data_IF_189275019471
#
_entry.id   IF_189275019471
#
_cell.length_a   1.000
_cell.length_b   1.000
_cell.length_c   1.000
_cell.angle_alpha   90.00
_cell.angle_beta   90.00
_cell.angle_gamma   90.00
#
_symmetry.space_group_name_H-M   'P 1'
#
loop_
_entity.id
_entity.type
_entity.pdbx_description
1 polymer ?
#
# COMPACT_ATOMS: atom_id res chain seq x y z
N UNK A 1 19.88 40.05 -6.60
CA UNK A 1 19.98 38.57 -7.25
C UNK A 1 20.12 37.75 -6.22
N UNK A 2 19.21 36.63 -5.52
CA UNK A 2 19.65 35.75 -4.77
C UNK A 2 19.15 34.17 -5.41
N UNK A 3 20.32 33.96 -5.94
CA UNK A 3 20.73 32.55 -6.77
C UNK A 3 20.35 31.23 -5.60
N UNK A 4 19.51 31.23 -5.95
CA UNK A 4 19.16 29.90 -4.40
C UNK A 4 18.96 28.42 -4.91
N UNK A 5 18.89 28.70 -6.22
CA UNK A 5 18.67 27.06 -6.87
C UNK A 5 19.50 26.56 -7.60
N UNK A 6 20.67 27.09 -7.83
CA UNK A 6 21.88 26.58 -8.17
C UNK A 6 22.86 25.39 -7.09
N UNK A 7 22.77 24.59 -7.19
CA UNK A 7 24.23 23.41 -6.48
C UNK A 7 25.05 24.15 -5.91
N UNK A 8 25.82 23.97 -4.96
CA UNK A 8 27.27 24.64 -4.83
C UNK A 8 28.44 23.81 -5.89
N UNK A 9 28.94 24.94 -6.30
CA UNK A 9 29.87 24.76 -7.74
C UNK A 9 31.38 24.56 -7.10
N UNK A 10 31.74 23.65 -7.63
CA UNK A 10 33.14 23.76 -6.86
C UNK A 10 34.58 24.14 -7.73
N UNK A 11 34.21 24.91 -8.78
CA UNK A 11 34.64 26.01 -9.40
C UNK A 11 33.95 27.40 -10.01
N UNK A 12 34.56 28.51 -10.42
CA UNK A 12 33.87 29.62 -10.66
C UNK A 12 33.01 28.74 -12.43
N UNK A 13 32.36 29.36 -12.41
CA UNK A 13 31.18 29.14 -13.91
C UNK A 13 30.54 30.61 -14.12
N UNK A 14 30.71 30.64 -15.39
CA UNK A 14 29.77 31.95 -16.42
C UNK A 14 28.77 31.32 -16.96
N UNK A 15 27.59 31.77 -16.62
CA UNK A 15 26.41 31.96 -16.88
C UNK A 15 25.58 32.92 -17.49
N UNK A 16 24.75 32.60 -18.17
CA UNK A 16 24.14 33.91 -19.54
C UNK A 16 22.80 34.23 -18.97
N UNK A 17 22.71 35.15 -18.53
CA UNK A 17 21.46 35.28 -17.60
C UNK A 17 19.92 35.24 -18.54
N UNK A 18 18.95 34.66 -18.15
CA UNK A 18 18.20 35.11 -19.03
C UNK A 18 17.10 36.21 -17.97
N UNK A 19 16.73 37.49 -18.49
CA UNK A 19 16.35 38.72 -17.89
C UNK A 19 14.82 38.55 -17.93
N UNK A 20 14.12 37.89 -18.60
CA UNK A 20 12.47 38.21 -19.11
C UNK A 20 12.35 36.81 -18.33
N UNK A 21 13.12 35.70 -18.01
CA UNK A 21 12.44 34.74 -17.24
C UNK A 21 14.44 34.11 -16.54
N UNK A 22 14.39 34.50 -15.41
CA UNK A 22 15.78 34.26 -14.71
C UNK A 22 15.94 32.60 -14.65
N UNK A 23 14.52 31.43 -14.80
CA UNK A 23 14.60 30.20 -14.88
C UNK A 23 15.14 29.58 -16.07
N UNK A 24 15.27 30.12 -17.09
CA UNK A 24 16.11 29.70 -18.57
C UNK A 24 17.14 29.81 -18.68
N UNK A 25 17.73 30.52 -17.70
CA UNK A 25 19.36 31.07 -16.85
C UNK A 25 20.21 29.57 -17.73
N UNK A 26 21.35 29.96 -18.11
CA UNK A 26 22.17 28.90 -18.77
C UNK A 26 23.34 29.08 -18.19
N UNK A 27 24.27 27.83 -18.22
CA UNK A 27 25.65 28.06 -17.77
C UNK A 27 26.14 27.69 -18.94
N UNK A 28 27.21 28.74 -19.84
CA UNK A 28 28.11 28.44 -20.75
C UNK A 28 28.78 26.85 -20.67
N UNK A 29 28.63 26.29 -19.67
CA UNK A 29 29.35 25.18 -19.71
C UNK A 29 28.51 23.94 -19.47
N UNK A 30 27.90 23.44 -20.82
CA UNK A 30 26.54 22.22 -21.35
C UNK A 30 26.72 21.47 -20.13
N UNK A 31 27.56 21.22 -19.43
CA UNK A 31 27.57 20.09 -18.30
C UNK A 31 27.11 20.33 -17.12
N UNK A 32 27.33 21.82 -16.23
CA UNK A 32 26.29 22.24 -15.58
C UNK A 32 25.13 21.98 -15.81
N UNK A 33 23.96 21.98 -15.36
CA UNK A 33 22.59 22.05 -15.83
C UNK A 33 21.73 22.35 -14.03
N UNK A 34 20.62 23.18 -14.52
CA UNK A 34 19.92 23.69 -13.87
C UNK A 34 18.65 22.67 -13.26
N UNK A 35 18.99 22.10 -12.10
CA UNK A 35 17.71 21.37 -11.76
C UNK A 35 16.01 21.91 -12.31
N UNK A 36 15.52 21.03 -13.05
CA UNK A 36 14.25 21.28 -12.62
C UNK A 36 14.41 22.52 -13.88
N UNK A 37 15.11 22.61 -14.67
CA UNK A 37 15.06 23.73 -15.95
C UNK A 37 13.53 23.64 -16.68
N UNK A 38 12.80 22.61 -16.43
CA UNK A 38 11.19 23.11 -17.52
C UNK A 38 10.44 23.53 -16.79
N UNK A 39 9.53 24.15 -17.57
CA UNK A 39 8.06 24.18 -17.33
C UNK A 39 7.26 23.55 -16.62
N UNK A 40 7.23 22.40 -16.74
CA UNK A 40 6.35 21.10 -16.52
C UNK A 40 7.23 19.89 -17.00
N UNK A 41 6.76 18.80 -16.38
CA UNK A 41 7.30 17.64 -16.16
C UNK A 41 6.08 16.75 -15.95
N UNK A 42 5.85 15.63 -16.30
CA UNK A 42 4.95 14.31 -16.50
C UNK A 42 5.41 13.03 -16.11
N UNK A 43 4.46 12.39 -15.28
CA UNK A 43 5.82 11.01 -14.77
C UNK A 43 4.05 9.94 -14.81
N UNK A 44 4.16 8.64 -15.28
CA UNK A 44 3.31 7.97 -14.81
C UNK A 44 4.17 6.79 -13.93
N UNK A 45 3.64 6.02 -12.89
CA UNK A 45 4.06 5.22 -11.95
C UNK A 45 3.14 4.17 -12.44
N UNK A 46 3.62 2.97 -12.54
CA UNK A 46 3.22 1.84 -12.89
C UNK A 46 3.16 1.06 -11.57
N UNK A 47 2.15 0.54 -10.49
CA UNK A 47 2.18 -0.04 -9.52
C UNK A 47 1.39 -1.19 -9.75
N UNK A 48 1.51 -2.52 -8.72
CA UNK A 48 0.58 -3.58 -9.17
C UNK A 48 -0.77 -3.34 -9.07
N UNK A 49 -1.33 -2.33 -8.69
CA UNK A 49 -2.74 -2.14 -8.11
C UNK A 49 -3.41 -0.84 -8.57
N UNK A 50 -2.47 -0.27 -8.95
CA UNK A 50 -2.52 1.51 -9.74
C UNK A 50 -1.62 1.98 -10.55
N UNK A 51 -2.52 2.78 -11.65
CA UNK A 51 -1.74 3.69 -12.53
C UNK A 51 -1.90 5.01 -12.27
N UNK A 52 -0.45 5.97 -11.12
CA UNK A 52 -0.54 7.00 -10.99
C UNK A 52 -0.05 8.15 -11.59
N UNK A 53 -0.86 9.40 -12.15
CA UNK A 53 -0.20 10.36 -13.25
C UNK A 53 0.55 11.60 -12.29
N UNK A 54 1.52 11.58 -12.48
CA UNK A 54 2.12 13.07 -11.61
C UNK A 54 2.31 13.82 -12.28
N UNK A 55 1.99 15.32 -12.01
CA UNK A 55 2.71 16.63 -12.53
C UNK A 55 3.59 17.30 -12.14
N UNK A 56 4.63 17.72 -12.52
CA UNK A 56 5.39 19.14 -11.83
C UNK A 56 5.53 20.18 -13.01
N UNK A 57 5.08 20.87 -11.94
CA UNK A 57 4.39 22.51 -13.05
C UNK A 57 5.61 24.03 -12.52
N UNK A 58 6.15 24.89 -12.77
CA UNK A 58 6.22 26.10 -12.31
C UNK A 58 4.59 26.91 -12.22
N UNK A 59 5.03 27.63 -11.20
CA UNK A 59 3.87 28.24 -10.56
C UNK A 59 3.59 29.39 -11.75
N UNK A 60 4.69 30.22 -12.13
CA UNK A 60 3.83 31.11 -13.54
C UNK A 60 3.87 30.55 -14.53
N UNK A 61 3.90 29.18 -15.01
CA UNK A 61 3.39 28.68 -16.22
C UNK A 61 1.80 27.74 -15.98
N UNK A 62 1.71 27.59 -14.44
CA UNK A 62 0.48 27.12 -14.03
C UNK A 62 -0.85 28.75 -13.98
N UNK A 63 -0.13 29.70 -13.54
CA UNK A 63 -0.88 30.45 -13.36
C UNK A 63 -1.37 31.05 -14.57
N UNK A 64 -0.37 30.92 -15.84
CA UNK A 64 -0.48 31.31 -17.08
C UNK A 64 -1.91 30.63 -17.30
N UNK A 65 -1.67 29.50 -17.90
CA UNK A 65 -2.70 28.25 -17.93
C UNK A 65 -3.78 27.99 -17.74
N UNK A 66 -3.70 28.53 -16.48
CA UNK A 66 -5.49 28.99 -15.01
C UNK A 66 -5.73 30.43 -15.75
N UNK A 67 -5.24 31.11 -16.24
CA UNK A 67 -5.55 32.39 -15.85
C UNK A 67 -5.16 33.31 -14.94
N UNK A 68 -4.62 32.80 -14.06
CA UNK A 68 -4.49 33.64 -12.48
C UNK A 68 -3.23 34.40 -12.77
N UNK A 69 -3.45 35.71 -12.55
CA UNK A 69 -2.80 37.16 -12.55
C UNK A 69 -1.89 36.94 -11.32
N UNK A 70 -0.75 36.62 -11.31
CA UNK A 70 0.07 36.73 -9.76
C UNK A 70 0.26 38.04 -9.14
N UNK A 71 0.21 38.45 -8.25
CA UNK A 71 0.16 39.84 -7.66
C UNK A 71 1.08 40.36 -7.46
N UNK A 72 2.43 39.72 -7.55
CA UNK A 72 4.14 40.04 -7.33
C UNK A 72 5.15 39.25 -7.18
N UNK A 73 5.78 39.36 -6.18
CA UNK A 73 7.28 38.43 -6.56
C UNK A 73 6.83 37.24 -5.75
N UNK A 74 5.88 36.87 -5.05
CA UNK A 74 6.11 36.29 -3.84
C UNK A 74 4.31 35.26 -3.70
N UNK A 75 4.52 34.17 -3.56
CA UNK A 75 3.80 33.45 -3.55
C UNK A 75 2.54 33.51 -2.57
N UNK A 76 1.08 34.40 -3.04
CA UNK A 76 0.32 34.71 -1.93
C UNK A 76 -0.42 33.30 -1.78
N UNK A 77 -1.38 33.29 -0.59
CA UNK A 77 -2.50 32.91 -0.27
C UNK A 77 -3.66 32.66 -1.13
N UNK A 78 -3.87 33.86 -1.57
CA UNK A 78 -5.19 33.60 -2.77
C UNK A 78 -4.80 33.48 -3.81
N UNK A 79 -3.15 33.66 -4.27
CA UNK A 79 -2.62 32.79 -5.80
C UNK A 79 -3.11 31.71 -5.48
N UNK A 80 -2.59 31.19 -4.66
CA UNK A 80 -2.78 29.14 -3.79
C UNK A 80 -3.96 28.93 -4.43
N UNK A 81 -4.67 29.37 -3.50
CA UNK A 81 -6.12 29.31 -3.26
C UNK A 81 -6.79 29.65 -5.22
N UNK A 82 -6.37 30.48 -5.91
CA UNK A 82 -7.01 30.59 -7.28
C UNK A 82 -6.20 29.32 -7.98
N UNK A 83 -5.21 29.36 -8.13
CA UNK A 83 -4.42 28.44 -8.98
C UNK A 83 -4.88 26.68 -8.37
N UNK A 84 -5.37 26.18 -7.05
CA UNK A 84 -5.68 25.05 -6.75
C UNK A 84 -6.68 24.99 -7.03
N UNK A 85 -7.65 25.70 -6.86
CA UNK A 85 -9.11 25.65 -7.75
C UNK A 85 -9.16 24.98 -9.17
N UNK A 86 -8.14 26.06 -9.87
CA UNK A 86 -8.47 26.27 -11.61
C UNK A 86 -7.39 24.53 -11.65
N UNK A 87 -6.33 24.52 -11.26
CA UNK A 87 -5.54 24.09 -12.02
C UNK A 87 -5.40 22.22 -12.46
N UNK A 88 -5.98 21.45 -10.91
CA UNK A 88 -6.51 20.16 -11.25
C UNK A 88 -7.57 19.72 -12.47
N UNK A 89 -8.49 20.70 -12.39
CA UNK A 89 -9.92 20.17 -13.26
C UNK A 89 -8.65 20.46 -14.49
N UNK A 90 -8.09 21.59 -14.76
CA UNK A 90 -7.48 21.93 -16.55
C UNK A 90 -6.99 20.64 -17.13
N UNK A 91 -6.05 20.10 -15.75
CA UNK A 91 -5.26 19.09 -15.96
C UNK A 91 -5.50 17.69 -16.21
N UNK A 92 -6.61 17.68 -15.00
CA UNK A 92 -7.10 15.68 -15.81
C UNK A 92 -8.17 16.07 -16.93
N UNK A 93 -8.67 17.28 -17.60
CA UNK A 93 -9.45 17.19 -18.80
C UNK A 93 -8.20 17.01 -19.88
N UNK A 94 -7.37 17.86 -19.71
CA UNK A 94 -6.21 18.10 -20.32
C UNK A 94 -4.85 17.36 -21.01
N UNK A 95 -5.54 16.36 -19.89
CA UNK A 95 -4.28 14.97 -20.06
C UNK A 95 -5.09 13.42 -20.42
N UNK A 96 -5.28 13.18 -21.22
CA UNK A 96 -6.76 11.80 -21.01
C UNK A 96 -5.25 10.44 -21.20
N UNK A 97 -6.21 9.86 -20.59
CA UNK A 97 -5.49 8.55 -19.80
C UNK A 97 -6.16 7.50 -20.58
N UNK A 98 -5.56 6.69 -20.62
CA UNK A 98 -5.89 5.15 -21.25
C UNK A 98 -4.74 4.30 -20.65
N UNK A 99 -5.79 2.78 -19.83
CA UNK A 99 -4.87 1.78 -19.16
C UNK A 99 -5.67 0.57 -19.82
N UNK A 100 -4.51 0.02 -20.47
CA UNK A 100 -5.08 -1.12 -21.07
C UNK A 100 -5.76 -1.18 -22.38
N UNK A 101 -5.27 0.21 -23.27
CA UNK A 101 -6.33 0.30 -24.31
C UNK A 101 -7.74 1.21 -24.06
N UNK A 102 -8.12 1.25 -23.01
CA UNK A 102 -8.91 1.81 -22.58
C UNK A 102 -9.36 2.65 -22.14
N UNK A 103 -9.75 4.08 -22.06
CA UNK A 103 -10.20 5.62 -22.21
C UNK A 103 -10.60 5.62 -19.86
N UNK A 104 -9.71 5.93 -19.28
CA UNK A 104 -9.85 6.08 -17.84
C UNK A 104 -9.86 7.68 -17.61
N UNK A 105 -10.50 7.70 -16.60
CA UNK A 105 -10.58 9.31 -15.76
C UNK A 105 -9.91 8.86 -14.16
N UNK A 106 -8.60 9.41 -14.27
CA UNK A 106 -8.03 8.96 -12.84
C UNK A 106 -8.62 10.06 -12.04
N UNK A 107 -8.53 9.76 -10.70
CA UNK A 107 -8.83 10.96 -9.37
C UNK A 107 -7.78 11.26 -8.90
N UNK A 108 -8.32 12.71 -9.04
CA UNK A 108 -7.50 13.96 -8.56
C UNK A 108 -7.43 13.36 -6.90
N UNK A 109 -6.16 13.05 -6.47
CA UNK A 109 -5.60 12.93 -4.70
C UNK A 109 -5.56 14.27 -4.20
N UNK A 110 -4.57 14.71 -4.84
CA UNK A 110 -3.31 15.98 -4.08
C UNK A 110 -3.05 17.17 -4.69
N UNK A 111 -2.70 18.19 -4.27
CA UNK A 111 -2.01 19.26 -4.77
C UNK A 111 -1.05 19.31 -3.90
N UNK A 112 0.73 19.93 -3.97
CA UNK A 112 1.43 20.25 -2.98
C UNK A 112 1.93 21.64 -4.12
N UNK A 113 2.34 22.11 -2.87
CA UNK A 113 3.36 23.41 -3.36
C UNK A 113 5.15 23.26 -3.27
N UNK A 114 5.51 23.22 -3.63
CA UNK A 114 7.20 23.32 -3.38
C UNK A 114 8.24 24.00 -3.94
N UNK A 115 9.60 23.40 -3.70
CA UNK A 115 10.66 24.51 -4.11
C UNK A 115 12.19 23.71 -4.12
N UNK A 116 12.51 24.08 -4.68
CA UNK A 116 14.34 23.01 -5.33
C UNK A 116 15.05 23.28 -3.90
N UNK A 117 15.28 22.43 -3.47
CA UNK A 117 16.52 22.72 -2.36
C UNK A 117 17.66 21.64 -2.46
N UNK A 118 18.70 22.15 -1.75
CA UNK A 118 20.11 21.17 -1.92
C UNK A 118 19.82 19.41 -1.90
N UNK A 119 18.85 19.23 -2.25
CA UNK A 119 18.75 17.42 -1.88
C UNK A 119 17.25 16.73 -2.97
N UNK A 120 16.86 18.15 -3.45
CA UNK A 120 15.67 18.22 -4.50
C UNK A 120 14.60 19.19 -4.45
N UNK A 121 13.47 18.31 -4.37
CA UNK A 121 11.85 19.22 -4.38
C UNK A 121 12.02 18.83 -2.53
N UNK A 122 11.08 20.17 -2.00
CA UNK A 122 11.27 20.44 -0.87
C UNK A 122 10.00 20.57 -0.93
N UNK A 123 8.65 20.10 -0.23
CA UNK A 123 7.54 20.50 0.45
C UNK A 123 7.45 21.83 1.06
N UNK A 124 6.46 22.83 1.05
CA UNK A 124 6.14 24.34 1.04
C UNK A 124 5.08 23.92 2.39
N UNK A 125 5.76 24.21 3.66
CA UNK A 125 4.94 23.67 4.69
C UNK A 125 3.81 24.96 4.64
N UNK A 126 2.35 25.28 4.75
CA UNK A 126 1.18 26.46 4.77
C UNK A 126 1.89 27.47 5.77
N UNK A 127 1.69 28.82 4.90
CA UNK A 127 2.18 29.94 5.33
C UNK A 127 3.44 30.74 5.03
N UNK A 128 4.59 29.31 4.61
CA UNK A 128 6.28 29.62 4.18
C UNK A 128 5.91 30.36 3.18
N UNK A 129 6.69 31.57 2.85
CA UNK A 129 6.53 32.32 1.68
C UNK A 129 7.82 31.48 1.16
N UNK A 130 7.14 31.85 -0.37
CA UNK A 130 7.82 31.62 -1.39
C UNK A 130 8.31 32.44 -2.66
N UNK A 131 9.07 32.94 -3.13
CA UNK A 131 9.26 33.58 -4.61
C UNK A 131 8.15 32.57 -5.54
N UNK A 132 7.92 33.40 -6.32
CA UNK A 132 6.58 33.00 -7.58
C UNK A 132 7.51 32.19 -8.61
N UNK A 133 8.92 32.95 -9.05
CA UNK A 133 9.74 32.14 -9.80
C UNK A 133 10.24 31.04 -9.14
N UNK A 134 10.09 30.78 -7.89
CA UNK A 134 11.13 29.89 -7.89
C UNK A 134 10.07 28.65 -6.92
N UNK A 135 8.74 28.73 -7.32
CA UNK A 135 7.72 27.86 -6.38
C UNK A 135 7.46 26.84 -7.79
N UNK A 136 7.01 26.02 -7.31
CA UNK A 136 6.87 24.74 -8.02
C UNK A 136 5.68 24.27 -7.69
N UNK A 137 4.76 23.42 -8.50
CA UNK A 137 3.50 22.92 -7.54
C UNK A 137 3.64 21.26 -8.27
N UNK A 138 2.93 20.45 -7.61
CA UNK A 138 3.35 18.55 -8.21
C UNK A 138 1.86 18.30 -7.90
N UNK A 139 1.25 18.08 -8.69
CA UNK A 139 -0.23 17.14 -8.81
C UNK A 139 -0.22 16.02 -8.85
N UNK A 140 -1.28 15.21 -8.48
CA UNK A 140 -1.02 13.92 -8.29
C UNK A 140 -2.68 12.90 -8.63
N UNK A 141 -2.71 12.44 -9.10
CA UNK A 141 -3.80 11.73 -9.97
C UNK A 141 -3.65 10.14 -9.87
N UNK A 142 -4.88 9.84 -9.76
CA UNK A 142 -4.45 8.29 -9.41
C UNK A 142 -5.48 7.27 -10.07
N UNK A 143 -5.35 6.01 -10.34
CA UNK A 143 -6.08 5.17 -11.22
C UNK A 143 -6.36 3.65 -10.78
N UNK A 144 -6.67 3.29 -9.55
CA UNK A 144 -6.86 2.37 -9.00
C UNK A 144 -7.38 0.66 -10.24
N UNK A 145 -6.20 -0.10 -9.96
CA UNK A 145 -6.60 -1.02 -11.63
C UNK A 145 -6.40 -2.75 -10.46
N UNK A 146 -7.25 -3.48 -11.00
CA UNK A 146 -7.66 -4.55 -10.50
C UNK A 146 -6.26 -6.09 -10.68
N UNK A 147 -5.24 -5.14 -11.57
CA UNK A 147 -4.24 -6.19 -11.94
C UNK A 147 -3.22 -5.51 -12.07
N UNK A 148 -2.06 -5.75 -12.33
CA UNK A 148 -1.30 -5.40 -12.57
C UNK A 148 -1.34 -4.80 -14.31
N UNK A 149 -1.64 -3.85 -14.87
CA UNK A 149 -1.60 -3.33 -15.99
C UNK A 149 -0.96 -3.70 -16.90
N UNK A 150 -0.76 -3.97 -18.29
CA UNK A 150 -0.29 -4.29 -19.54
C UNK A 150 0.16 -3.04 -19.98
N UNK A 151 -0.24 -1.91 -19.99
CA UNK A 151 -0.16 -0.32 -20.52
C UNK A 151 -0.73 0.28 -19.96
N UNK A 152 -0.22 1.79 -19.96
CA UNK A 152 -0.86 2.82 -19.70
C UNK A 152 0.03 4.15 -20.44
N UNK A 153 -0.62 4.80 -20.77
CA UNK A 153 -0.73 6.40 -21.88
C UNK A 153 -1.13 7.72 -20.99
N UNK A 154 -0.54 8.28 -21.71
CA UNK A 154 -1.25 9.83 -20.78
C UNK A 154 -0.70 10.71 -21.88
N UNK A 155 -1.55 11.72 -22.79
CA UNK A 155 -1.42 12.58 -23.59
C UNK A 155 -1.34 13.79 -22.74
N UNK A 156 -0.05 14.47 -23.59
CA UNK A 156 -0.56 15.98 -23.00
C UNK A 156 -1.00 16.81 -23.82
N UNK A 157 -1.69 18.02 -23.64
CA UNK A 157 -2.24 18.67 -24.79
C UNK A 157 -1.98 19.97 -24.47
N UNK A 158 -1.17 20.31 -23.24
CA UNK A 158 -1.35 22.11 -23.10
C UNK A 158 0.02 22.28 -23.28
N UNK A 159 0.38 22.65 -24.68
CA UNK A 159 1.86 22.68 -25.13
C UNK A 159 1.52 24.13 -25.76
N UNK A 160 1.85 25.39 -25.55
CA UNK A 160 1.72 26.65 -25.79
C UNK A 160 3.84 27.25 -26.52
N UNK A 161 3.74 28.43 -26.61
CA UNK A 161 4.99 29.33 -27.22
C UNK A 161 6.00 28.82 -26.02
N UNK A 162 5.66 29.18 -24.40
CA UNK A 162 6.69 28.82 -23.92
C UNK A 162 6.85 26.98 -23.21
N UNK A 163 5.91 26.51 -23.41
CA UNK A 163 5.42 24.91 -23.12
C UNK A 163 5.93 24.04 -24.84
N UNK A 164 7.06 23.67 -25.46
CA UNK A 164 7.05 23.26 -26.61
C UNK A 164 7.70 21.89 -26.11
N UNK A 165 8.31 21.57 -24.85
CA UNK A 165 9.24 20.26 -24.70
C UNK A 165 8.92 20.39 -23.31
N UNK A 166 8.62 18.97 -23.02
CA UNK A 166 8.07 18.50 -21.50
C UNK A 166 8.93 17.09 -21.51
N UNK A 167 9.85 17.02 -20.42
CA UNK A 167 10.38 15.63 -20.03
C UNK A 167 9.29 14.90 -19.22
N UNK A 168 9.46 13.93 -19.59
CA UNK A 168 8.35 13.06 -19.22
C UNK A 168 8.71 11.16 -18.88
N UNK A 169 8.60 10.61 -17.83
CA UNK A 169 8.99 9.52 -17.42
C UNK A 169 8.24 8.60 -16.85
N UNK A 170 8.18 7.12 -17.76
CA UNK A 170 7.63 5.70 -17.34
C UNK A 170 8.22 5.39 -15.94
N UNK A 171 8.05 4.98 -14.70
CA UNK A 171 8.12 4.81 -13.40
C UNK A 171 7.51 3.32 -13.29
N UNK A 172 8.40 2.07 -12.70
CA UNK A 172 8.01 1.03 -12.55
C UNK A 172 8.63 0.39 -11.61
N UNK A 173 9.03 -1.15 -11.43
CA UNK A 173 9.69 -1.52 -10.36
C UNK A 173 11.38 -1.83 -11.07
N UNK A 174 11.33 -2.00 -12.37
CA UNK A 174 12.19 -1.91 -12.96
C UNK A 174 12.98 -0.19 -13.19
N UNK A 175 12.44 0.58 -12.43
CA UNK A 175 12.73 2.04 -12.89
C UNK A 175 12.83 3.06 -13.57
N UNK A 176 13.17 4.09 -13.65
CA UNK A 176 12.35 5.23 -15.01
C UNK A 176 13.00 5.11 -16.51
N UNK A 177 11.97 4.71 -17.45
CA UNK A 177 12.30 5.39 -18.73
C UNK A 177 11.75 6.86 -19.05
N UNK A 178 13.29 7.18 -19.47
CA UNK A 178 12.87 8.57 -20.43
C UNK A 178 12.74 9.10 -21.70
N UNK A 179 11.61 9.85 -21.33
CA UNK A 179 11.01 10.29 -22.61
C UNK A 179 11.07 11.63 -22.63
N UNK A 180 10.47 12.39 -24.21
CA UNK A 180 10.57 13.90 -23.98
C UNK A 180 9.21 14.16 -24.66
N UNK A 181 7.94 14.46 -24.47
CA UNK A 181 6.80 14.92 -25.18
C UNK A 181 6.99 16.66 -26.03
N UNK A 182 6.70 16.44 -27.38
CA UNK A 182 6.57 17.27 -28.29
C UNK A 182 5.19 17.70 -28.45
N UNK A 183 4.53 18.71 -29.32
CA UNK A 183 3.38 18.74 -29.65
C UNK A 183 3.38 17.75 -31.00
N UNK A 184 4.29 17.28 -31.67
CA UNK A 184 4.31 15.93 -32.74
C UNK A 184 3.95 14.68 -32.29
N UNK A 185 4.70 14.28 -30.95
CA UNK A 185 4.75 13.25 -29.89
C UNK A 185 4.45 13.56 -28.38
N UNK A 186 2.98 13.64 -28.38
CA UNK A 186 2.16 13.98 -27.40
C UNK A 186 1.83 13.27 -26.09
N UNK A 187 2.30 11.83 -26.31
CA UNK A 187 1.90 10.40 -25.64
C UNK A 187 3.05 10.14 -24.75
N UNK A 188 2.72 10.18 -23.97
CA UNK A 188 3.75 9.17 -22.36
C UNK A 188 3.41 7.74 -22.61
N UNK A 189 4.05 6.68 -23.03
CA UNK A 189 3.43 5.50 -23.32
C UNK A 189 4.27 4.49 -22.11
N UNK A 190 3.77 4.15 -21.69
CA UNK A 190 4.25 2.91 -19.96
C UNK A 190 4.02 1.49 -21.02
N UNK A 191 4.81 0.39 -21.13
CA UNK A 191 4.22 -0.81 -21.44
C UNK A 191 4.81 -1.56 -20.41
N UNK A 192 4.37 -2.74 -19.78
CA UNK A 192 4.69 -3.62 -18.86
C UNK A 192 5.30 -4.88 -19.55
N UNK A 193 6.85 -4.66 -19.22
CA UNK A 193 7.86 -5.97 -19.61
C UNK A 193 8.21 -6.97 -19.32
N UNK A 194 7.47 -6.89 -17.88
CA UNK A 194 7.71 -7.99 -16.92
C UNK A 194 6.84 -9.40 -17.08
N UNK A 195 8.37 -9.99 -17.52
CA UNK A 195 8.05 -11.41 -18.14
C UNK A 195 7.92 -12.65 -16.49
N UNK A 196 8.53 -12.18 -15.35
CA UNK A 196 7.73 -13.24 -14.41
C UNK A 196 7.72 -12.26 -12.88
N UNK A 197 7.22 -10.94 -13.33
CA UNK A 197 6.26 -10.61 -12.34
C UNK A 197 5.07 -11.20 -11.42
N UNK A 198 5.27 -11.74 -10.33
CA UNK A 198 4.06 -12.16 -9.60
C UNK A 198 3.63 -11.34 -8.85
N UNK A 199 2.29 -11.04 -8.71
CA UNK A 199 1.41 -10.11 -7.80
C UNK A 199 1.64 -10.25 -6.53
N UNK A 200 2.06 -9.70 -5.53
CA UNK A 200 2.23 -10.37 -4.16
C UNK A 200 0.84 -10.67 -3.92
N UNK A 201 0.65 -11.84 -3.24
CA UNK A 201 -0.32 -13.02 -2.98
C UNK A 201 -0.47 -12.38 -1.26
N UNK A 202 -1.55 -12.62 -1.32
CA UNK A 202 -2.33 -12.15 0.25
C UNK A 202 -2.73 -13.62 0.73
N UNK A 203 -2.05 -14.41 1.72
CA UNK A 203 -2.54 -15.83 1.56
C UNK A 203 -3.11 -16.03 3.49
N UNK A 204 -4.25 -16.78 3.47
CA UNK A 204 -4.81 -16.76 5.22
C UNK A 204 -3.06 -17.44 5.86
N UNK A 205 -2.59 -17.38 6.80
CA UNK A 205 -1.33 -17.94 7.73
C UNK A 205 -2.18 -19.14 8.63
N UNK A 206 -1.74 -20.40 8.20
CA UNK A 206 -2.44 -21.67 8.61
C UNK A 206 -1.44 -21.99 9.32
N UNK A 207 -1.76 -21.99 10.81
CA UNK A 207 -1.17 -22.96 11.92
C UNK A 207 -1.48 -24.42 11.88
N UNK A 208 -0.96 -25.27 11.50
CA UNK A 208 -1.30 -27.02 10.97
C UNK A 208 -1.79 -27.46 12.87
N UNK A 209 -2.33 -26.95 13.38
CA UNK A 209 -2.16 -27.74 15.11
C UNK A 209 -3.78 -27.22 15.34
N UNK A 210 -4.50 -28.47 15.34
CA UNK A 210 -6.07 -27.79 15.37
C UNK A 210 -5.76 -27.86 16.78
N UNK A 211 -6.48 -26.39 17.34
CA UNK A 211 -6.82 -25.90 18.86
C UNK A 211 -7.36 -26.91 19.90
N UNK A 212 -8.39 -27.03 18.90
CA UNK A 212 -10.06 -27.81 19.32
C UNK A 212 -9.67 -29.45 19.51
N UNK A 213 -10.21 -30.08 20.11
CA UNK A 213 -10.04 -31.23 20.21
C UNK A 213 -11.79 -31.72 20.55
N UNK A 214 -12.32 -32.51 19.63
CA UNK A 214 -13.73 -32.76 19.45
C UNK A 214 -13.52 -34.07 20.47
N UNK A 215 -13.85 -34.39 21.53
CA UNK A 215 -14.29 -35.28 22.81
C UNK A 215 -15.38 -35.90 22.56
N UNK A 216 -15.60 -37.37 22.35
CA UNK A 216 -16.99 -37.46 22.66
C UNK A 216 -17.44 -37.83 24.71
N UNK A 217 -17.10 -37.43 25.00
CA UNK A 217 -17.75 -37.04 26.75
C UNK A 217 -18.65 -38.11 27.07
N UNK A 218 -19.93 -38.39 26.20
CA UNK A 218 -20.92 -39.26 26.61
C UNK A 218 -20.03 -40.74 25.99
N UNK A 219 -19.50 -41.17 25.50
CA UNK A 219 -19.02 -42.11 25.50
C UNK A 219 -17.74 -43.00 25.98
N UNK A 220 -16.84 -41.77 26.34
CA UNK A 220 -16.22 -42.09 27.62
C UNK A 220 -16.80 -41.97 28.61
N UNK A 221 -17.71 -41.29 29.44
CA UNK A 221 -18.52 -41.82 30.62
C UNK A 221 -19.26 -42.87 30.07
N UNK A 222 -19.43 -43.46 29.28
CA UNK A 222 -20.06 -44.73 29.09
C UNK A 222 -19.32 -45.97 29.20
N UNK A 223 -17.61 -45.75 28.52
CA UNK A 223 -16.86 -46.67 29.29
C UNK A 223 -16.67 -46.57 30.44
N UNK A 224 -16.47 -45.76 30.82
CA UNK A 224 -15.99 -45.90 32.54
C UNK A 224 -17.42 -46.57 33.35
N UNK A 225 -18.45 -46.04 33.18
CA UNK A 225 -19.85 -46.93 33.88
C UNK A 225 -19.24 -48.54 33.62
N UNK A 226 -19.03 -48.59 32.16
CA UNK A 226 -19.08 -50.09 31.86
C UNK A 226 -17.64 -50.77 32.76
N UNK A 227 -16.57 -50.32 32.90
CA UNK A 227 -15.30 -50.74 33.67
C UNK A 227 -15.77 -50.74 34.97
N UNK A 228 -16.59 -49.62 35.48
CA UNK A 228 -17.17 -50.01 36.55
C UNK A 228 -18.07 -50.73 36.98
N UNK A 229 -18.63 -50.79 36.44
CA UNK A 229 -19.91 -52.59 36.23
C UNK A 229 -19.25 -53.58 36.20
N UNK A 230 -18.01 -53.93 35.14
CA UNK A 230 -17.61 -55.03 35.07
C UNK A 230 -17.20 -55.24 36.50
N UNK A 231 -16.03 -54.61 37.04
CA UNK A 231 -15.66 -54.63 38.56
C UNK A 231 -16.12 -55.01 39.70
N UNK A 232 -17.45 -54.54 39.46
CA UNK A 232 -18.69 -54.77 40.58
C UNK A 232 -19.14 -55.68 40.42
N UNK A 233 -19.62 -56.31 39.03
CA UNK A 233 -20.12 -57.50 38.54
C UNK A 233 -19.03 -58.58 38.80
N UNK A 234 -17.86 -58.56 38.67
CA UNK A 234 -16.94 -59.56 38.80
C UNK A 234 -16.34 -59.89 40.70
N UNK A 235 -16.45 -58.69 41.40
CA UNK A 235 -16.40 -58.69 42.44
C UNK A 235 -17.97 -59.41 43.76
N UNK A 236 -19.22 -59.21 43.33
CA UNK A 236 -20.46 -60.15 44.10
C UNK A 236 -21.19 -61.16 42.92
N UNK A 237 -20.45 -62.49 43.34
CA UNK A 237 -20.10 -63.86 42.86
C UNK A 237 -22.22 -64.19 42.95
N UNK A 238 -23.25 -63.32 43.64
CA UNK A 238 -24.49 -63.92 43.85
C UNK A 238 -25.64 -62.97 42.84
N UNK A 239 -24.74 -62.61 41.62
CA UNK A 239 -25.55 -62.41 40.31
C UNK A 239 -25.51 -63.40 39.35
N UNK A 240 -26.93 -63.82 38.56
CA UNK A 240 -26.56 -64.78 37.81
C UNK A 240 -25.70 -64.14 36.52
N UNK A 241 -25.07 -65.44 35.73
CA UNK A 241 -24.03 -64.84 34.60
C UNK A 241 -24.67 -64.52 33.26
N UNK A 242 -25.91 -64.61 33.14
CA UNK A 242 -27.00 -63.94 31.91
C UNK A 242 -27.13 -62.87 32.30
N UNK A 243 -27.57 -62.33 33.43
CA UNK A 243 -27.63 -61.01 33.87
C UNK A 243 -26.50 -60.28 33.69
N UNK A 244 -25.43 -60.66 34.23
CA UNK A 244 -23.85 -59.73 33.60
C UNK A 244 -23.73 -59.68 32.27
N UNK A 245 -23.54 -60.58 31.66
CA UNK A 245 -23.73 -60.73 30.27
C UNK A 245 -24.65 -59.68 29.66
N UNK A 246 -26.05 -59.44 29.87
CA UNK A 246 -26.96 -58.79 29.32
C UNK A 246 -26.53 -57.34 29.57
N UNK A 247 -26.46 -57.20 31.00
CA UNK A 247 -25.91 -55.43 31.32
C UNK A 247 -24.58 -54.80 31.28
N UNK A 248 -23.39 -55.82 30.68
CA UNK A 248 -22.18 -55.11 30.07
C UNK A 248 -22.45 -55.24 28.48
N UNK A 249 -23.27 -56.30 27.96
CA UNK A 249 -23.72 -56.08 26.05
C UNK A 249 -24.14 -54.96 26.38
N UNK A 250 -25.70 -54.39 27.27
CA UNK A 250 -26.34 -53.11 26.97
C UNK A 250 -25.21 -51.52 27.37
N UNK A 251 -24.46 -51.83 27.67
CA UNK A 251 -23.46 -50.94 28.25
C UNK A 251 -22.45 -50.13 27.16
N UNK A 252 -22.13 -51.68 26.35
CA UNK A 252 -21.03 -51.71 25.31
C UNK A 252 -21.80 -50.97 24.12
N UNK A 253 -22.86 -51.60 23.57
CA UNK A 253 -24.06 -51.13 22.55
C UNK A 253 -24.17 -49.50 22.87
N UNK A 254 -24.71 -49.23 24.05
CA UNK A 254 -24.44 -47.58 24.48
C UNK A 254 -23.52 -47.31 24.13
N UNK A 255 -22.54 -47.39 24.46
CA UNK A 255 -21.13 -46.54 24.30
C UNK A 255 -21.38 -46.93 22.95
N UNK A 256 -21.32 -47.61 21.95
CA UNK A 256 -21.02 -47.66 20.23
C UNK A 256 -22.03 -46.86 19.72
N UNK A 257 -23.04 -46.93 20.24
CA UNK A 257 -24.00 -45.74 19.38
C UNK A 257 -24.07 -44.27 19.71
N UNK A 258 -23.50 -43.84 21.08
CA UNK A 258 -22.63 -42.74 22.38
C UNK A 258 -22.14 -42.00 20.92
N UNK A 259 -21.29 -42.58 20.36
CA UNK A 259 -19.96 -42.20 19.55
C UNK A 259 -20.92 -40.97 18.10
N UNK A 260 -22.33 -41.03 17.75
CA UNK A 260 -22.59 -40.23 16.82
C UNK A 260 -23.09 -38.81 17.37
N UNK A 261 -23.42 -39.04 18.78
CA UNK A 261 -23.81 -38.03 19.65
C UNK A 261 -23.34 -37.36 20.85
N UNK A 262 -22.61 -36.51 21.60
CA UNK A 262 -22.79 -35.78 22.45
C UNK A 262 -20.75 -35.67 22.46
N UNK A 263 -20.18 -35.21 21.09
CA UNK A 263 -19.03 -34.60 21.14
C UNK A 263 -19.15 -32.76 21.96
N UNK A 264 -18.56 -32.76 22.57
CA UNK A 264 -17.91 -31.05 22.85
C UNK A 264 -16.41 -31.07 22.67
N UNK A 265 -16.81 -29.84 21.95
CA UNK A 265 -15.07 -29.16 21.69
C UNK A 265 -14.46 -28.96 22.46
N UNK A 266 -13.47 -29.32 22.98
CA UNK A 266 -12.34 -28.23 24.37
C UNK A 266 -11.41 -28.26 23.80
N UNK A 267 -10.45 -27.21 24.44
CA UNK A 267 -9.18 -26.69 23.95
C UNK A 267 -8.09 -27.90 24.18
N UNK A 268 -7.55 -28.04 22.88
CA UNK A 268 -6.22 -28.84 22.94
C UNK A 268 -5.19 -28.75 24.15
N UNK A 269 -4.77 -29.57 25.37
CA UNK A 269 -4.30 -29.38 26.20
C UNK A 269 -3.00 -29.25 25.29
N UNK A 270 -2.52 -30.21 24.54
CA UNK A 270 -0.92 -30.72 24.27
C UNK A 270 -1.26 -29.44 22.38
N UNK A 271 -2.03 -28.71 22.26
CA UNK A 271 -1.38 -27.35 21.35
C UNK A 271 -0.87 -26.30 21.95
N UNK A 272 0.49 -26.77 22.02
CA UNK A 272 1.14 -25.72 22.75
C UNK A 272 1.62 -24.41 22.07
N UNK A 273 2.01 -23.35 22.56
CA UNK A 273 2.57 -22.16 22.03
C UNK A 273 3.48 -22.81 20.79
N UNK A 274 3.52 -22.45 19.47
CA UNK A 274 4.21 -22.68 18.69
C UNK A 274 5.76 -22.34 18.84
N UNK A 275 6.47 -23.00 18.23
CA UNK A 275 8.02 -22.87 18.45
C UNK A 275 8.33 -21.75 18.18
N UNK A 276 9.37 -21.25 18.41
CA UNK A 276 10.23 -19.80 17.67
C UNK A 276 10.61 -19.50 16.27
N UNK A 277 10.88 -20.70 15.78
CA UNK A 277 10.88 -20.78 14.04
C UNK A 277 9.61 -20.79 13.37
N UNK A 278 8.75 -21.35 13.87
CA UNK A 278 6.93 -21.30 13.40
C UNK A 278 6.11 -20.24 13.92
N UNK A 279 6.71 -19.54 14.96
CA UNK A 279 6.16 -18.24 15.54
C UNK A 279 6.88 -17.18 14.71
N UNK A 280 8.33 -17.46 14.45
CA UNK A 280 9.18 -16.59 13.14
C UNK A 280 8.33 -16.09 11.59
N UNK A 281 8.07 -17.23 11.45
CA UNK A 281 7.58 -17.45 10.21
C UNK A 281 5.98 -17.17 10.30
N UNK A 282 5.26 -17.42 10.78
CA UNK A 282 3.47 -16.74 11.08
C UNK A 282 3.86 -15.12 11.35
N UNK A 283 4.74 -14.91 12.26
CA UNK A 283 5.18 -13.59 12.62
C UNK A 283 5.23 -12.44 10.84
N UNK A 284 6.57 -13.13 10.51
CA UNK A 284 6.97 -12.47 8.72
C UNK A 284 5.27 -12.50 7.84
N UNK A 285 4.84 -13.69 7.83
CA UNK A 285 3.68 -14.25 6.54
C UNK A 285 2.81 -13.39 7.01
N UNK A 286 2.41 -13.17 8.48
CA UNK A 286 1.52 -11.34 8.74
C UNK A 286 1.86 -10.39 8.56
N UNK A 287 3.05 -9.91 8.74
CA UNK A 287 3.71 -9.04 7.91
C UNK A 287 3.63 -8.67 7.02
N UNK A 288 4.32 -9.70 6.42
CA UNK A 288 4.04 -9.22 4.65
C UNK A 288 2.75 -9.29 3.81
N UNK A 289 1.97 -9.93 4.59
CA UNK A 289 0.35 -9.70 3.83
C UNK A 289 -0.39 -8.38 4.10
N UNK A 290 -0.03 -8.27 5.37
CA UNK A 290 -0.30 -6.35 5.94
C UNK A 290 0.37 -5.31 5.02
N UNK A 291 1.77 -5.70 4.34
CA UNK A 291 2.12 -4.68 3.60
C UNK A 291 1.41 -5.14 2.19
N UNK A 292 1.39 -6.09 2.06
CA UNK A 292 0.74 -6.53 0.50
C UNK A 292 -0.57 -6.06 0.72
N UNK A 293 -1.30 -6.43 1.93
CA UNK A 293 -2.82 -5.66 1.63
C UNK A 293 -2.79 -3.79 1.00
N UNK A 294 -1.75 -2.94 1.58
CA UNK A 294 -1.55 -1.76 1.99
C UNK A 294 -1.19 -1.49 0.45
N UNK A 295 -0.98 -2.15 -0.50
CA UNK A 295 -0.93 -1.77 -2.41
C UNK A 295 -2.31 -2.00 -3.05
N UNK A 296 -3.45 -1.98 -2.07
CA UNK A 296 -4.41 -2.31 -3.16
C UNK A 296 -5.07 -1.12 -2.26
N UNK A 297 -5.49 -0.33 -3.24
CA UNK A 297 -6.00 1.17 -3.62
C UNK A 297 -7.83 1.25 -3.76
N UNK A 298 -8.36 -0.28 -3.48
CA UNK A 298 -9.86 -0.14 -3.87
C UNK A 298 -10.05 -0.48 -2.38
N UNK A 299 -10.98 0.13 -1.35
CA UNK A 299 -11.58 0.22 -0.10
C UNK A 299 -11.94 -1.20 0.24
N UNK A 300 -12.68 -1.95 -0.61
CA UNK A 300 -13.59 -3.27 -0.61
C UNK A 300 -12.16 -4.30 -0.73
N UNK A 301 -11.19 -4.11 -1.40
CA UNK A 301 -10.40 -5.44 -1.77
C UNK A 301 -9.29 -4.85 -0.86
N UNK A 302 -8.38 -3.73 0.15
CA UNK A 302 -7.44 -3.86 1.48
C UNK A 302 -8.62 -4.31 2.48
N UNK A 303 -9.87 -3.87 2.54
CA UNK A 303 -10.66 -4.52 4.17
C UNK A 303 -10.73 -5.87 3.63
N UNK A 304 -11.00 -6.73 2.64
CA UNK A 304 -10.84 -7.50 2.49
C UNK A 304 -9.27 -8.21 2.54
N UNK A 305 -7.99 -8.17 2.17
CA UNK A 305 -6.89 -8.15 2.48
C UNK A 305 -6.57 -8.22 3.84
N UNK A 306 -7.01 -7.24 4.17
CA UNK A 306 -6.56 -7.22 5.87
C UNK A 306 -7.27 -7.76 6.78
N UNK A 307 -8.60 -8.51 6.67
CA UNK A 307 -9.35 -9.57 7.47
C UNK A 307 -8.94 -11.19 7.33
N UNK A 308 -7.77 -10.56 6.46
CA UNK A 308 -7.28 -12.18 5.94
C UNK A 308 -6.11 -12.36 7.09
N UNK A 309 -5.74 -11.28 7.92
CA UNK A 309 -4.74 -11.87 8.61
C UNK A 309 -5.04 -10.38 10.01
N UNK A 310 -5.55 -9.79 9.99
CA UNK A 310 -6.16 -9.73 11.51
C UNK A 310 -7.20 -9.80 11.91
N UNK A 311 -7.48 -9.69 13.16
CA UNK A 311 -8.17 -10.77 13.94
C UNK A 311 -9.23 -9.68 13.96
N UNK A 312 -10.81 -9.97 13.88
CA UNK A 312 -11.67 -9.13 14.00
C UNK A 312 -11.99 -8.37 15.38
N UNK A 313 -11.68 -8.52 16.41
CA UNK A 313 -11.19 -7.20 17.45
C UNK A 313 -10.58 -6.44 17.21
N UNK A 314 -9.35 -6.59 16.43
CA UNK A 314 -8.15 -5.98 16.18
C UNK A 314 -8.71 -5.11 14.84
N UNK A 315 -9.47 -5.56 14.21
CA UNK A 315 -9.43 -5.20 12.89
C UNK A 315 -9.70 -3.23 12.40
N UNK A 316 -10.62 -2.70 13.30
CA UNK A 316 -11.15 -1.20 13.25
C UNK A 316 -10.14 -0.29 14.01
N UNK A 317 -9.46 -0.63 14.71
CA UNK A 317 -8.52 -0.07 15.63
C UNK A 317 -7.01 0.14 14.51
N UNK A 318 -6.80 -1.16 13.96
CA UNK A 318 -5.74 -1.23 12.91
C UNK A 318 -6.44 -0.16 11.59
N UNK A 319 -7.44 -0.58 11.16
CA UNK A 319 -7.95 0.57 10.31
C UNK A 319 -7.40 1.95 10.54
N UNK A 320 -8.21 2.39 11.82
CA UNK A 320 -8.10 3.65 12.02
C UNK A 320 -6.69 4.02 11.95
N UNK A 321 -5.91 3.64 13.11
CA UNK A 321 -4.54 3.56 12.70
C UNK A 321 -3.81 3.58 11.29
N UNK A 322 -4.13 2.91 10.31
CA UNK A 322 -3.93 2.89 8.74
C UNK A 322 -4.28 4.31 8.38
N UNK A 323 -5.80 4.67 8.10
CA UNK A 323 -6.09 5.72 8.15
C UNK A 323 -5.50 7.32 8.48
N UNK A 324 -5.05 6.92 9.34
CA UNK A 324 -4.27 8.01 10.27
C UNK A 324 -2.63 8.16 9.59
N UNK A 325 -1.71 7.08 9.68
CA UNK A 325 -0.79 6.93 9.26
C UNK A 325 0.02 6.74 7.65
N UNK A 326 -1.18 6.82 6.27
CA UNK A 326 -1.56 7.30 5.13
C UNK A 326 -1.63 8.45 4.84
N UNK A 327 -2.05 9.07 6.11
CA UNK A 327 -2.12 10.94 6.02
C UNK A 327 -0.76 11.62 6.59
N UNK A 328 0.35 10.41 6.97
CA UNK A 328 1.46 10.87 6.57
C UNK A 328 2.61 10.96 6.12
N UNK A 329 2.20 11.75 5.15
CA UNK A 329 2.88 12.09 3.58
C UNK A 329 4.29 12.26 4.38
N UNK A 330 5.34 11.38 3.60
CA UNK A 330 6.72 11.26 3.58
C UNK A 330 7.30 12.50 3.32
N UNK A 331 8.06 13.26 3.55
CA UNK A 331 8.83 14.18 3.56
C UNK A 331 9.33 14.11 1.90
N UNK A 332 8.72 14.29 0.68
CA UNK A 332 9.76 14.25 -0.53
C UNK A 332 8.58 13.69 -1.50
N UNK A 333 7.03 13.34 -1.27
CA UNK A 333 6.21 13.07 -1.81
C UNK A 333 6.42 11.73 -2.31
N UNK A 334 7.51 10.99 -2.08
CA UNK A 334 8.18 9.35 -2.02
C UNK A 334 6.92 8.47 -1.56
N UNK A 335 6.02 7.82 -2.22
CA UNK A 335 5.37 6.36 -1.59
C UNK A 335 7.01 5.35 -1.19
N UNK A 336 6.96 5.20 -0.06
CA UNK A 336 7.99 3.99 0.46
C UNK A 336 7.03 2.91 0.26
N UNK A 337 7.46 1.93 -0.56
CA UNK A 337 7.44 0.34 -0.53
C UNK A 337 7.73 -0.25 -0.26
N UNK A 338 7.50 -1.15 0.89
CA UNK A 338 8.57 -2.53 1.92
C UNK A 338 8.52 -3.34 0.61
N UNK A 339 9.91 -3.21 0.13
CA UNK A 339 10.45 -4.42 -1.27
C UNK A 339 10.79 -6.13 -0.37
N UNK A 340 11.24 -5.78 0.84
CA UNK A 340 11.71 -7.08 1.50
C UNK A 340 11.72 -6.85 3.49
N UNK A 341 11.14 -8.01 3.87
CA UNK A 341 11.42 -7.75 5.37
C UNK A 341 12.22 -8.73 5.80
N UNK A 342 13.20 -8.71 6.81
CA UNK A 342 14.42 -9.23 6.95
C UNK A 342 14.38 -9.23 8.17
N UNK A 343 15.02 -10.41 8.80
CA UNK A 343 15.68 -9.66 10.33
C UNK A 343 14.40 -9.82 11.61
N UNK A 344 13.20 -10.97 11.25
CA UNK A 344 12.14 -11.05 12.11
C UNK A 344 12.40 -11.84 13.28
N UNK A 345 12.66 -11.13 14.18
CA UNK A 345 12.36 -12.12 15.86
C UNK A 345 11.51 -11.87 16.40
N UNK A 346 11.22 -13.10 16.94
CA UNK A 346 9.64 -13.02 18.47
C UNK A 346 10.85 -12.59 19.56
N UNK A 347 10.58 -11.58 20.23
CA UNK A 347 11.28 -11.54 21.49
C UNK A 347 10.43 -12.26 22.78
N UNK A 348 9.13 -12.26 23.08
CA UNK A 348 8.59 -12.92 23.69
C UNK A 348 6.62 -13.63 23.32
N UNK A 349 6.77 -14.53 23.63
CA UNK A 349 5.14 -15.21 23.27
C UNK A 349 4.70 -15.37 24.48
N UNK A 350 2.97 -14.28 24.18
CA UNK A 350 2.11 -14.89 25.43
C UNK A 350 1.22 -15.78 25.10
N UNK A 351 0.63 -16.93 25.67
CA UNK A 351 -0.69 -17.15 25.54
C UNK A 351 -2.14 -16.05 25.78
N UNK A 352 -2.85 -15.53 25.22
CA UNK A 352 -3.87 -14.89 25.31
C UNK A 352 -4.88 -16.18 25.80
N UNK A 353 -5.81 -15.73 27.26
CA UNK A 353 -6.47 -16.56 27.48
C UNK A 353 -8.00 -15.99 27.45
N UNK A 354 -8.63 -17.14 26.43
CA UNK A 354 -10.62 -16.60 26.29
C UNK A 354 -10.76 -17.06 24.28
N UNK A 355 -9.40 -16.73 23.48
CA UNK A 355 -10.08 -16.43 22.03
C UNK A 355 -9.29 -17.65 21.63
N UNK A 356 -8.48 -17.74 22.01
CA UNK A 356 -7.54 -19.18 21.01
C UNK A 356 -6.36 -18.45 20.50
N UNK A 357 -5.59 -17.11 20.82
CA UNK A 357 -4.35 -15.64 20.46
C UNK A 357 -3.42 -16.64 21.31
N UNK A 358 -2.36 -15.93 20.75
CA UNK A 358 -1.18 -16.22 21.56
C UNK A 358 -0.17 -14.61 20.88
#
# INVERSE_FOLDING_TARGET
MAVTDFRYLSAVARLTVAWDDPWYTKFDNPNLRRHHRYPAMTFIYAEPYEIRHETLMRVRDAAVLTGVELKGDYLTADDRAAIGKALPNLLNDSSPMTVDGKPVKPEFERMSYLKVGPSGLIFLEDGKEVRTDAAIIGLVYSFPTMKFAKEATVEWTLFTDAIQKIPAQSIDAAGPFISELTPEEPVLIWTNYFKTYEPPVIAPVVYGKERTLDVPVITILLIVLTLGALVYLFRRQAIPKTARITVLGALVVAAGASMQVGWITVENPIAGVPDDPTTTRIAGQLIENFHNALQQKIPERLNAALDTSISAEAFEDVKQELERALVVEMQGGGVGIVKEIRDISVASLRSTSGAGGF
#
